data_IF_764840391219
#
_entry.id   IF_764840391219
#
_cell.length_a   1.000
_cell.length_b   1.000
_cell.length_c   1.000
_cell.angle_alpha   90.00
_cell.angle_beta   90.00
_cell.angle_gamma   90.00
#
_symmetry.space_group_name_H-M   'P 1'
#
loop_
_entity.id
_entity.type
_entity.pdbx_description
1 polymer ?
#
# COMPACT_ATOMS: atom_id res chain seq x y z
N UNK A 1 -14.48 10.41 -25.81
CA UNK A 1 -15.76 10.59 -24.83
C UNK A 1 -15.62 11.70 -23.87
N UNK A 2 -16.61 12.63 -23.44
CA UNK A 2 -16.57 13.63 -22.97
C UNK A 2 -16.82 13.37 -21.40
N UNK A 3 -15.87 14.07 -20.19
CA UNK A 3 -15.76 14.21 -19.11
C UNK A 3 -17.10 14.99 -18.53
N UNK A 4 -17.63 14.78 -17.69
CA UNK A 4 -18.84 16.28 -16.43
C UNK A 4 -17.77 16.60 -16.39
N UNK A 5 -18.05 18.30 -16.28
CA UNK A 5 -17.11 19.08 -15.44
C UNK A 5 -17.49 20.05 -14.47
N UNK A 6 -17.18 20.02 -13.60
CA UNK A 6 -17.98 20.51 -12.25
C UNK A 6 -16.97 21.74 -11.99
N UNK A 7 -17.31 22.53 -10.99
CA UNK A 7 -16.41 22.99 -10.20
C UNK A 7 -16.89 22.82 -8.45
N UNK A 8 -15.55 23.23 -7.97
CA UNK A 8 -15.29 22.71 -6.30
C UNK A 8 -16.30 23.07 -5.41
N UNK A 9 -17.29 24.47 -5.49
CA UNK A 9 -18.28 24.04 -5.01
C UNK A 9 -19.39 23.26 -5.65
N UNK A 10 -19.96 22.92 -6.58
CA UNK A 10 -20.76 22.49 -6.69
C UNK A 10 -20.90 20.43 -6.14
N UNK A 11 -19.40 20.74 -6.13
CA UNK A 11 -18.88 19.31 -5.80
C UNK A 11 -19.30 19.20 -4.57
N UNK A 12 -19.12 20.35 -3.33
CA UNK A 12 -19.39 20.40 -2.12
C UNK A 12 -21.02 20.18 -1.75
N UNK A 13 -21.55 20.82 -2.71
CA UNK A 13 -22.78 21.06 -2.63
C UNK A 13 -24.16 19.73 -2.71
N UNK A 14 -23.63 18.93 -3.66
CA UNK A 14 -23.94 17.66 -4.63
C UNK A 14 -23.60 16.33 -4.43
N UNK A 15 -22.27 16.66 -3.60
CA UNK A 15 -21.39 15.21 -3.55
C UNK A 15 -22.06 13.98 -4.01
N UNK A 16 -23.17 13.40 -3.29
CA UNK A 16 -23.88 12.51 -3.01
C UNK A 16 -23.99 11.68 -4.86
N UNK A 17 -24.79 12.65 -4.98
CA UNK A 17 -25.98 12.77 -6.45
C UNK A 17 -24.27 13.03 -7.40
N UNK A 18 -23.78 13.79 -7.48
CA UNK A 18 -22.46 13.29 -8.27
C UNK A 18 -21.48 12.27 -8.27
N UNK A 19 -21.33 11.59 -6.92
CA UNK A 19 -20.81 9.97 -6.86
C UNK A 19 -21.60 9.40 -7.78
N UNK A 20 -22.84 9.43 -7.80
CA UNK A 20 -23.65 8.53 -8.59
C UNK A 20 -23.60 8.70 -10.30
N UNK A 21 -23.14 9.48 -10.19
CA UNK A 21 -22.76 9.72 -12.10
C UNK A 21 -21.61 9.18 -12.27
N UNK A 22 -20.65 9.17 -11.20
CA UNK A 22 -19.34 8.49 -11.66
C UNK A 22 -19.19 6.98 -11.21
N UNK A 23 -20.81 6.53 -11.64
CA UNK A 23 -20.77 4.81 -11.83
C UNK A 23 -20.72 4.88 -13.05
N UNK A 24 -21.12 5.63 -13.55
CA UNK A 24 -21.22 5.60 -15.70
C UNK A 24 -20.17 6.50 -16.31
N UNK A 25 -19.31 7.26 -15.64
CA UNK A 25 -18.62 7.86 -16.51
C UNK A 25 -17.51 9.04 -15.22
N UNK A 26 -16.15 9.15 -15.66
CA UNK A 26 -15.89 10.35 -14.64
C UNK A 26 -16.11 11.45 -14.43
N UNK A 27 -15.68 12.17 -13.71
CA UNK A 27 -16.38 13.10 -13.19
C UNK A 27 -14.89 13.76 -13.10
N UNK A 28 -14.69 14.87 -13.74
CA UNK A 28 -13.87 15.92 -13.89
C UNK A 28 -13.91 17.24 -12.59
N UNK A 29 -13.35 17.58 -11.67
CA UNK A 29 -13.54 18.42 -10.91
C UNK A 29 -12.81 19.66 -11.39
N UNK A 30 -12.72 20.40 -11.35
CA UNK A 30 -12.10 21.90 -12.01
C UNK A 30 -12.04 23.19 -10.51
N UNK A 31 -10.80 23.46 -10.30
CA UNK A 31 -10.11 24.69 -9.49
C UNK A 31 -9.97 25.87 -10.29
N UNK A 32 -10.51 26.94 -10.32
CA UNK A 32 -9.54 28.55 -10.86
C UNK A 32 -9.25 28.02 -12.51
N UNK A 33 -10.97 27.53 -13.00
CA UNK A 33 -10.81 27.13 -14.67
C UNK A 33 -9.98 26.23 -15.05
N UNK A 34 -8.62 25.19 -14.12
CA UNK A 34 -7.56 24.44 -14.29
C UNK A 34 -8.54 22.78 -13.96
N UNK A 35 -8.69 22.15 -14.76
CA UNK A 35 -9.08 20.34 -13.99
C UNK A 35 -7.62 20.02 -12.92
N UNK A 36 -8.61 19.89 -11.49
CA UNK A 36 -7.71 19.66 -10.33
C UNK A 36 -7.85 18.04 -9.70
N UNK A 37 -8.60 17.58 -10.39
CA UNK A 37 -9.24 15.98 -9.22
C UNK A 37 -10.35 15.57 -10.44
N UNK A 38 -9.84 14.06 -10.78
CA UNK A 38 -11.02 13.06 -11.39
C UNK A 38 -11.38 12.08 -10.39
N UNK A 39 -12.90 12.11 -10.46
CA UNK A 39 -13.72 11.03 -9.49
C UNK A 39 -14.17 10.08 -10.62
N UNK A 40 -13.81 9.04 -10.38
CA UNK A 40 -13.78 7.73 -11.01
C UNK A 40 -14.41 6.42 -10.05
N UNK A 41 -15.80 5.71 -10.89
CA UNK A 41 -16.06 4.25 -10.14
C UNK A 41 -14.77 3.30 -10.18
N UNK A 42 -14.71 2.53 -9.09
CA UNK A 42 -13.67 1.68 -8.62
C UNK A 42 -13.85 0.43 -9.86
N UNK A 43 -14.47 0.37 -10.71
CA UNK A 43 -14.50 -0.33 -11.58
C UNK A 43 -13.76 0.18 -13.20
N UNK A 44 -14.21 0.97 -13.03
CA UNK A 44 -13.29 2.56 -14.32
C UNK A 44 -11.78 2.32 -14.03
N UNK A 45 -11.62 3.03 -12.61
CA UNK A 45 -9.97 2.94 -12.00
C UNK A 45 -9.42 1.97 -12.40
N UNK A 46 -9.68 0.46 -11.49
CA UNK A 46 -8.85 -1.22 -12.43
C UNK A 46 -8.44 -0.99 -13.73
N UNK A 47 -9.84 -0.43 -15.04
CA UNK A 47 -9.86 -0.81 -16.36
C UNK A 47 -8.44 0.27 -16.68
N UNK A 48 -8.70 1.57 -16.26
CA UNK A 48 -7.45 2.44 -16.58
C UNK A 48 -5.97 2.69 -16.10
N UNK A 49 -5.98 2.23 -14.45
CA UNK A 49 -4.88 2.39 -14.01
C UNK A 49 -3.96 1.41 -14.27
N UNK A 50 -4.30 0.45 -15.61
CA UNK A 50 -3.30 -0.60 -16.94
C UNK A 50 -2.34 0.50 -17.48
N UNK A 51 -3.12 1.75 -17.96
CA UNK A 51 -3.11 2.92 -19.03
C UNK A 51 -1.86 3.71 -18.60
N UNK A 52 -2.09 3.74 -16.93
CA UNK A 52 -0.64 4.74 -16.59
C UNK A 52 0.12 3.83 -16.47
N UNK A 53 1.32 4.67 -17.60
CA UNK A 53 3.00 4.12 -17.05
C UNK A 53 2.76 4.21 -16.06
N UNK A 54 3.80 3.25 -15.14
CA UNK A 54 3.85 3.11 -13.62
C UNK A 54 5.59 2.70 -13.37
N UNK A 55 6.50 3.18 -13.23
CA UNK A 55 7.49 3.31 -13.39
C UNK A 55 8.76 2.64 -12.06
N UNK A 56 7.94 2.30 -11.04
CA UNK A 56 8.71 2.15 -9.79
C UNK A 56 10.55 1.92 -9.74
N UNK A 57 10.78 2.20 -10.49
CA UNK A 57 12.19 1.29 -10.72
C UNK A 57 13.54 2.15 -9.91
N UNK A 58 13.24 3.63 -10.29
CA UNK A 58 13.59 4.81 -9.53
C UNK A 58 13.44 4.98 -8.42
N UNK A 59 12.48 4.17 -7.73
CA UNK A 59 11.53 4.38 -6.32
C UNK A 59 12.60 3.90 -5.61
N UNK A 60 13.05 4.78 -4.36
CA UNK A 60 13.40 3.60 -2.50
C UNK A 60 12.92 2.96 -2.50
N UNK A 61 11.53 2.37 -2.32
CA UNK A 61 11.09 1.00 -2.18
C UNK A 61 11.25 -0.09 -3.29
N UNK A 62 11.66 0.20 -4.19
CA UNK A 62 12.32 -0.79 -5.30
C UNK A 62 13.50 -1.13 -5.15
N UNK A 63 14.79 0.18 -4.27
CA UNK A 63 15.77 -0.47 -3.82
C UNK A 63 15.50 -1.31 -2.29
N UNK A 64 14.42 -1.01 -1.41
CA UNK A 64 14.29 -1.77 0.00
C UNK A 64 13.85 -2.96 -0.33
N UNK A 65 13.36 -3.09 -1.48
CA UNK A 65 12.40 -4.69 -1.90
C UNK A 65 13.63 -5.68 -2.76
N UNK A 66 14.86 -4.90 -3.05
CA UNK A 66 15.93 -5.74 -3.65
C UNK A 66 16.44 -5.91 -2.64
N UNK A 67 16.33 -5.20 -2.02
CA UNK A 67 17.65 -5.55 -0.40
C UNK A 67 16.76 -6.60 0.68
N UNK A 68 15.64 -6.34 0.35
CA UNK A 68 14.86 -7.40 1.31
C UNK A 68 15.15 -8.88 0.85
N UNK A 69 14.54 -8.91 -0.76
CA UNK A 69 15.28 -10.55 -1.72
C UNK A 69 16.48 -10.89 -1.46
N UNK A 70 17.50 -9.88 -1.41
CA UNK A 70 18.77 -10.60 -1.02
C UNK A 70 19.09 -10.67 0.70
N UNK A 71 18.51 -10.21 1.65
CA UNK A 71 19.54 -9.96 2.95
C UNK A 71 18.08 -10.47 3.70
N UNK A 72 16.83 -11.31 3.24
CA UNK A 72 15.14 -11.61 4.26
C UNK A 72 15.11 -12.26 3.37
N UNK A 73 15.74 -13.71 3.73
CA UNK A 73 14.99 -14.75 2.81
C UNK A 73 13.85 -15.60 3.03
N UNK A 74 12.97 -14.88 3.43
CA UNK A 74 11.02 -15.45 3.65
C UNK A 74 10.59 -15.53 2.26
N UNK A 75 9.46 -16.90 2.73
CA UNK A 75 8.86 -17.24 1.00
C UNK A 75 8.31 -16.59 0.32
N UNK A 76 8.82 -16.02 -0.64
CA UNK A 76 7.54 -15.57 -1.66
C UNK A 76 6.18 -16.06 -2.52
N UNK A 77 6.46 -17.16 -1.56
CA UNK A 77 5.04 -18.38 -2.13
C UNK A 77 4.05 -18.49 -0.93
N UNK A 78 2.47 -18.82 -1.72
CA UNK A 78 1.57 -19.42 -1.29
C UNK A 78 0.63 -18.09 -1.53
N UNK A 79 -0.27 -17.61 -1.10
CA UNK A 79 -1.90 -16.94 -1.53
C UNK A 79 -1.12 -15.40 -0.51
N UNK A 80 -0.52 -15.85 0.40
CA UNK A 80 -0.10 -14.55 1.39
C UNK A 80 1.06 -14.89 1.51
N UNK A 81 2.52 -14.75 1.00
CA UNK A 81 3.77 -14.92 1.30
C UNK A 81 4.35 -13.80 2.92
N UNK A 82 4.82 -14.95 3.44
CA UNK A 82 5.62 -14.29 4.64
C UNK A 82 6.70 -12.88 3.97
N UNK A 83 7.29 -13.02 2.76
CA UNK A 83 7.95 -12.11 2.28
C UNK A 83 6.95 -10.71 1.97
N UNK A 84 5.62 -10.92 1.53
CA UNK A 84 4.65 -9.69 1.32
C UNK A 84 3.83 -9.45 3.04
N UNK A 85 4.67 -10.10 3.58
CA UNK A 85 3.55 -9.64 5.40
C UNK A 85 5.01 -9.05 5.47
N UNK A 86 6.30 -9.64 5.83
CA UNK A 86 7.21 -8.55 6.19
C UNK A 86 7.10 -7.13 5.93
N UNK A 87 7.15 -7.10 4.20
CA UNK A 87 7.32 -5.93 3.22
C UNK A 87 6.12 -5.13 3.87
N UNK A 88 4.64 -5.43 4.22
CA UNK A 88 3.66 -4.90 4.83
C UNK A 88 4.06 -4.12 6.14
N UNK A 89 4.85 -5.11 7.45
CA UNK A 89 4.84 -4.83 8.65
C UNK A 89 6.02 -3.44 8.52
N UNK A 90 7.15 -3.87 7.59
CA UNK A 90 7.61 -2.40 7.08
C UNK A 90 7.26 -1.16 7.08
N UNK A 91 6.37 -1.26 6.15
CA UNK A 91 5.44 0.01 5.58
C UNK A 91 4.72 0.76 6.84
N UNK A 92 4.01 -0.51 8.08
CA UNK A 92 3.29 -0.08 9.27
C UNK A 92 4.45 0.61 9.54
N UNK A 93 5.53 -0.01 9.99
CA UNK A 93 6.69 0.91 11.29
C UNK A 93 7.18 1.95 10.63
N UNK A 94 7.53 2.09 8.95
CA UNK A 94 7.60 3.48 8.54
C UNK A 94 7.01 4.71 8.78
N UNK A 95 5.57 4.61 8.28
CA UNK A 95 4.30 5.45 8.34
C UNK A 95 3.84 5.57 9.05
N UNK A 96 3.54 5.39 10.72
CA UNK A 96 3.01 4.87 11.97
C UNK A 96 1.84 4.11 11.01
N UNK A 97 1.68 3.25 10.70
CA UNK A 97 0.27 2.25 10.30
C UNK A 97 0.01 2.19 11.57
N UNK A 98 -1.14 2.17 11.70
CA UNK A 98 -1.70 1.44 12.98
C UNK A 98 -3.48 0.70 12.79
N UNK A 99 -3.19 -0.91 13.12
CA UNK A 99 -4.31 -1.67 12.40
C UNK A 99 -4.17 -2.38 11.16
N UNK A 100 -4.38 -3.73 11.36
CA UNK A 100 -4.03 -4.70 9.88
C UNK A 100 -5.38 -3.90 8.82
N UNK A 101 -6.10 -3.54 9.37
CA UNK A 101 -7.52 -2.92 8.40
C UNK A 101 -6.99 -1.84 7.51
N UNK A 102 -6.26 -1.03 8.33
CA UNK A 102 -5.59 0.27 7.63
C UNK A 102 -4.51 -0.21 6.73
N UNK A 103 -4.16 -1.44 7.21
CA UNK A 103 -2.84 -1.41 6.18
C UNK A 103 -3.35 -1.87 5.05
N UNK A 104 -4.53 -2.65 5.35
CA UNK A 104 -5.09 -3.78 4.27
C UNK A 104 -5.56 -2.71 2.90
N UNK A 105 -6.55 -1.69 3.76
CA UNK A 105 -6.77 -0.34 2.65
C UNK A 105 -5.47 0.17 1.67
N UNK A 106 -4.76 0.89 2.62
CA UNK A 106 -3.66 1.38 2.18
C UNK A 106 -2.98 0.97 0.92
N UNK A 107 -2.67 -0.91 1.22
CA UNK A 107 -1.91 -1.75 -0.07
C UNK A 107 -2.60 -1.81 -1.10
N UNK A 108 -4.40 -1.88 -0.66
CA UNK A 108 -5.44 -1.82 -1.99
C UNK A 108 -5.24 -0.80 -2.61
N UNK A 109 -5.54 0.48 -2.27
CA UNK A 109 -5.49 1.90 -2.76
C UNK A 109 -4.25 2.85 -3.46
N UNK A 110 -3.26 2.45 -2.93
CA UNK A 110 -2.00 3.11 -2.91
C UNK A 110 -1.10 1.98 -4.05
N UNK A 111 -1.29 2.37 -5.23
CA UNK A 111 -0.83 1.80 -6.25
C UNK A 111 1.08 1.35 -5.70
N UNK A 112 1.80 2.21 -5.40
CA UNK A 112 2.88 1.63 -5.13
C UNK A 112 3.46 1.19 -3.94
N UNK A 113 2.49 1.08 -3.15
CA UNK A 113 2.57 -0.02 -2.06
C UNK A 113 2.22 -1.58 -1.68
N UNK A 114 1.20 -1.47 -2.78
CA UNK A 114 0.27 -2.16 -3.80
C UNK A 114 1.69 -3.42 -3.83
N UNK A 115 2.28 -2.60 -4.92
CA UNK A 115 3.24 -2.82 -5.77
C UNK A 115 4.47 -3.37 -5.26
N UNK A 116 4.92 -2.98 -4.09
CA UNK A 116 6.37 -3.24 -3.23
C UNK A 116 5.70 -4.45 -2.55
N UNK A 117 4.46 -4.78 -1.67
CA UNK A 117 3.84 -5.64 -1.03
C UNK A 117 3.81 -6.63 -1.87
N UNK A 118 3.48 -6.96 -3.06
CA UNK A 118 3.22 -7.69 -3.95
C UNK A 118 4.58 -8.09 -4.87
N UNK A 119 5.61 -7.23 -4.66
CA UNK A 119 6.74 -7.44 -5.29
C UNK A 119 6.52 -7.84 -7.18
N UNK A 120 5.84 -7.43 -7.55
CA UNK A 120 4.77 -7.52 -8.78
C UNK A 120 4.37 -6.55 -8.80
N UNK A 121 3.13 -6.38 -10.11
CA UNK A 121 2.77 -5.67 -10.74
C UNK A 121 1.03 -6.76 -10.63
N UNK A 122 1.23 -8.01 -10.13
CA UNK A 122 0.08 -9.09 -9.62
C UNK A 122 -0.87 -8.62 -9.31
N UNK A 123 -1.98 -8.85 -9.22
CA UNK A 123 -3.35 -8.62 -8.49
C UNK A 123 -2.62 -9.71 -6.94
N UNK A 124 -2.82 -9.47 -5.49
CA UNK A 124 -2.80 -10.34 -4.65
C UNK A 124 -4.00 -10.50 -4.13
N UNK A 125 -4.44 -12.09 -5.10
CA UNK A 125 -5.99 -12.33 -4.82
C UNK A 125 -6.14 -12.50 -3.07
N UNK A 126 -4.93 -13.06 -2.17
CA UNK A 126 -5.19 -13.58 -1.14
C UNK A 126 -4.70 -12.36 -0.14
N UNK A 127 -5.00 -11.01 -0.38
CA UNK A 127 -4.68 -10.40 0.42
C UNK A 127 -6.37 -9.24 0.69
N UNK A 128 -6.56 -10.36 1.56
CA UNK A 128 -8.55 -10.81 2.14
C UNK A 128 -7.79 -9.88 3.78
N UNK A 129 -8.72 -9.37 4.43
CA UNK A 129 -8.60 -9.35 5.96
C UNK A 129 -8.41 -10.04 6.59
N UNK A 130 -9.50 -11.07 6.60
CA UNK A 130 -9.60 -12.29 7.67
C UNK A 130 -8.43 -12.81 7.67
N UNK A 131 -7.47 -13.57 5.92
CA UNK A 131 -6.50 -14.54 6.01
C UNK A 131 -4.94 -13.43 6.25
N UNK A 132 -5.12 -12.07 5.99
CA UNK A 132 -3.76 -11.29 6.50
C UNK A 132 -3.90 -11.56 8.13
N UNK A 133 -5.03 -11.34 9.26
CA UNK A 133 -4.87 -11.78 10.36
C UNK A 133 -4.28 -12.84 10.54
N UNK A 134 -5.26 -13.47 10.11
CA UNK A 134 -4.11 -15.21 10.43
C UNK A 134 -2.48 -15.54 9.87
N UNK A 135 -2.34 -14.96 8.87
CA UNK A 135 -0.98 -15.19 8.49
C UNK A 135 0.10 -14.03 8.98
N UNK A 136 -0.59 -12.67 9.54
CA UNK A 136 -0.11 -11.84 10.51
C UNK A 136 0.31 -12.47 11.73
N UNK A 137 -0.47 -13.21 12.31
CA UNK A 137 -0.19 -13.96 13.68
C UNK A 137 0.64 -14.73 13.51
N UNK A 138 0.65 -15.59 12.57
CA UNK A 138 1.26 -17.20 12.23
C UNK A 138 2.96 -16.66 12.22
N UNK A 139 2.69 -15.24 11.39
CA UNK A 139 4.29 -14.92 11.27
C UNK A 139 4.80 -14.29 12.73
N UNK A 140 3.99 -13.75 13.55
CA UNK A 140 4.32 -13.26 14.46
C UNK A 140 5.01 -14.13 16.09
N UNK A 141 4.30 -15.59 16.04
CA UNK A 141 4.43 -16.61 16.35
C UNK A 141 6.11 -17.54 15.82
N UNK A 142 6.24 -17.45 14.51
CA UNK A 142 8.20 -17.32 14.19
C UNK A 142 9.06 -16.55 14.58
N UNK A 143 9.63 -17.23 15.29
CA UNK A 143 10.15 -16.34 16.10
C UNK A 143 11.93 -16.00 15.46
N UNK A 144 12.29 -16.97 14.25
CA UNK A 144 13.48 -17.11 13.53
C UNK A 144 12.87 -16.00 12.62
N UNK A 145 11.74 -15.87 11.85
CA UNK A 145 11.61 -15.15 11.17
C UNK A 145 11.56 -14.16 11.43
N UNK A 146 10.82 -13.69 12.88
CA UNK A 146 10.42 -12.35 13.48
C UNK A 146 12.06 -11.45 14.05
N UNK A 147 12.81 -12.66 14.27
CA UNK A 147 14.25 -11.79 14.36
C UNK A 147 15.25 -11.93 13.56
N UNK A 148 14.80 -12.35 12.18
CA UNK A 148 15.37 -11.85 10.84
C UNK A 148 14.77 -10.66 10.26
N UNK A 149 13.64 -10.46 10.47
CA UNK A 149 12.72 -9.29 10.16
C UNK A 149 13.15 -8.00 10.84
N UNK A 150 13.51 -8.06 12.15
CA UNK A 150 13.68 -7.14 13.24
C UNK A 150 15.24 -6.67 12.94
N UNK A 151 16.52 -7.52 12.64
CA UNK A 151 17.38 -7.31 12.18
C UNK A 151 17.32 -7.01 11.09
N UNK A 152 17.05 -6.82 10.33
CA UNK A 152 16.77 -6.38 8.91
C UNK A 152 16.60 -5.19 9.00
N UNK A 153 15.31 -4.77 9.62
CA UNK A 153 14.59 -3.13 10.33
C UNK A 153 15.67 -1.75 10.61
N UNK A 154 16.96 -2.89 11.65
CA UNK A 154 17.79 -2.54 12.11
C UNK A 154 18.95 -1.74 11.16
N UNK A 155 19.40 -2.44 9.87
CA UNK A 155 20.18 -1.75 9.03
C UNK A 155 20.16 -0.50 8.69
N UNK A 156 21.54 0.41 8.60
CA UNK A 156 21.47 1.55 8.31
C UNK A 156 20.98 1.90 6.79
N UNK A 157 21.15 0.95 6.17
CA UNK A 157 20.69 1.61 4.32
C UNK A 157 19.17 1.41 4.21
N UNK A 158 18.66 0.04 5.07
CA UNK A 158 17.31 0.11 5.23
C UNK A 158 16.70 1.49 6.02
N UNK A 159 17.19 1.83 6.63
CA UNK A 159 16.75 3.61 7.58
C UNK A 159 16.95 4.38 6.45
N UNK A 160 17.92 4.34 6.08
CA UNK A 160 17.77 5.82 4.96
C UNK A 160 17.19 5.17 3.86
N UNK A 161 16.80 4.38 2.81
CA UNK A 161 15.31 3.94 2.26
C UNK A 161 14.69 4.58 2.91
N UNK A 162 14.24 3.87 4.34
CA UNK A 162 12.75 4.51 4.99
C UNK A 162 12.38 5.88 4.92
N UNK A 163 13.37 6.71 4.97
CA UNK A 163 13.53 8.33 5.50
C UNK A 163 13.13 9.15 3.62
N UNK A 164 14.28 8.17 2.64
CA UNK A 164 13.77 8.67 1.38
C UNK A 164 12.31 8.29 0.82
N UNK A 165 11.82 7.03 1.39
CA UNK A 165 9.75 7.27 1.15
C UNK A 165 9.27 8.09 1.74
N UNK A 166 9.47 9.29 2.86
CA UNK A 166 8.92 10.03 3.90
C UNK A 166 8.75 9.05 4.93
N UNK A 167 9.33 8.18 5.43
CA UNK A 167 8.71 7.50 6.58
C UNK A 167 10.34 7.71 7.28
N UNK A 168 9.70 6.78 8.85
CA UNK A 168 10.73 6.98 9.65
C UNK A 168 11.14 5.22 9.51
N UNK A 169 12.49 5.65 9.88
CA UNK A 169 13.56 4.21 10.29
C UNK A 169 12.40 3.16 11.17
N UNK A 170 12.00 1.83 10.25
CA UNK A 170 11.04 1.07 10.96
C UNK A 170 12.25 0.53 11.95
N UNK A 171 11.16 0.35 13.25
CA UNK A 171 11.42 -0.53 14.59
C UNK A 171 10.62 -1.12 14.91
N UNK A 172 11.00 -2.60 14.13
CA UNK A 172 10.33 -3.84 14.29
C UNK A 172 11.16 -4.68 15.40
N UNK A 173 10.23 -5.40 16.43
CA UNK A 173 10.17 -5.73 17.53
C UNK A 173 9.06 -6.82 17.62
N UNK A 174 8.89 -8.04 18.40
CA UNK A 174 7.68 -8.62 18.60
C UNK A 174 6.80 -7.88 19.41
N UNK A 175 6.86 -6.82 20.41
CA UNK A 175 5.88 -6.34 20.88
C UNK A 175 5.25 -5.22 20.36
N UNK A 176 6.52 -4.71 19.52
CA UNK A 176 6.07 -3.03 18.50
C UNK A 176 5.36 -3.57 17.08
N UNK A 177 5.02 -4.86 16.63
CA UNK A 177 4.29 -5.44 15.78
C UNK A 177 3.41 -5.61 16.41
N UNK A 178 3.46 -6.52 17.80
CA UNK A 178 2.06 -6.69 18.10
C UNK A 178 0.87 -5.37 18.36
N UNK A 179 1.58 -4.76 18.80
CA UNK A 179 0.55 -3.05 19.12
C UNK A 179 0.40 -2.80 17.95
N UNK A 180 1.24 -3.06 16.70
CA UNK A 180 0.84 -2.09 15.51
C UNK A 180 -0.61 -2.97 15.10
N UNK A 181 -0.48 -4.51 15.14
CA UNK A 181 -1.38 -5.15 14.61
C UNK A 181 -2.77 -5.29 15.35
N UNK A 182 -3.29 -5.07 16.65
CA UNK A 182 -4.00 -5.43 17.36
C UNK A 182 -5.20 -4.18 17.19
N UNK A 183 -5.03 -3.29 16.04
CA UNK A 183 -6.04 -2.71 15.90
C UNK A 183 -7.02 -2.77 14.62
#
# INVERSE_FOLDING_TARGET
>A
MRNETIGVLDLRRNLSALLETTQRRPLMVHRYGAPWVCVVSDPQWRQQAVLLEFEPQDHPLAMLLRLQRQALPLSESGMLPAAALARALLLMAMHGIEGLAALHDHVRYHRLWHWFVAASDAQMEGWQLPLLQATTAALLDDADAMHALAAFAQRSDVAVLARRCGGEAPRLDLQACRRMTLR
#
